data_IF_441891747121
#
_entry.id   IF_441891747121
#
_cell.length_a   1.000
_cell.length_b   1.000
_cell.length_c   1.000
_cell.angle_alpha   90.00
_cell.angle_beta   90.00
_cell.angle_gamma   90.00
#
_symmetry.space_group_name_H-M   'P 1'
#
loop_
_entity.id
_entity.type
_entity.pdbx_description
1 polymer ?
#
# COMPACT_ATOMS: atom_id res chain seq x y z
N UNK A 1 -7.85 -5.74 -2.76
CA UNK A 1 -8.35 -4.79 -2.04
C UNK A 1 -7.52 -3.77 -2.95
N UNK A 2 -7.94 -2.89 -3.08
CA UNK A 2 -7.77 -1.28 -3.95
C UNK A 2 -8.15 -0.19 -3.51
N UNK A 3 -7.70 0.97 -4.02
CA UNK A 3 -8.10 2.38 -3.76
C UNK A 3 -9.66 3.07 -4.15
N UNK A 4 -10.21 2.41 -4.96
CA UNK A 4 -11.43 2.38 -5.78
C UNK A 4 -10.76 3.53 -7.40
N UNK A 5 -9.76 3.56 -7.23
CA UNK A 5 -9.47 4.16 -8.65
C UNK A 5 -10.06 4.05 -10.03
N UNK A 6 -10.32 5.10 -10.19
CA UNK A 6 -11.21 4.76 -11.95
C UNK A 6 -10.94 3.47 -12.23
N UNK A 7 -9.73 3.56 -12.89
CA UNK A 7 -9.30 2.42 -13.64
C UNK A 7 -9.40 1.06 -13.21
N UNK A 8 -9.63 1.00 -11.75
CA UNK A 8 -9.96 -0.32 -11.30
C UNK A 8 -11.44 -0.42 -10.86
N UNK A 9 -12.07 0.15 -11.57
CA UNK A 9 -13.53 0.03 -11.75
C UNK A 9 -14.31 -0.12 -13.34
N UNK A 10 -13.27 -0.10 -14.40
CA UNK A 10 -13.64 0.03 -15.63
C UNK A 10 -14.17 -1.67 -15.84
N UNK A 11 -15.08 -2.39 -16.58
CA UNK A 11 -15.58 -2.83 -16.98
C UNK A 11 -15.13 -4.18 -17.40
N UNK A 12 -14.19 -3.76 -17.95
CA UNK A 12 -12.66 -4.91 -18.31
C UNK A 12 -12.06 -5.48 -17.01
N UNK A 13 -11.69 -4.85 -16.35
CA UNK A 13 -11.23 -4.87 -14.89
C UNK A 13 -12.44 -5.88 -13.97
N UNK A 14 -13.36 -5.49 -14.30
CA UNK A 14 -14.60 -6.01 -13.17
C UNK A 14 -14.68 -7.25 -13.78
N UNK A 15 -15.35 -7.57 -15.23
CA UNK A 15 -15.05 -8.86 -15.64
C UNK A 15 -14.05 -9.78 -15.19
N UNK A 16 -12.53 -9.21 -15.49
CA UNK A 16 -11.78 -10.16 -15.50
C UNK A 16 -11.69 -10.74 -13.85
N UNK A 17 -11.72 -9.71 -12.64
CA UNK A 17 -12.05 -10.52 -11.33
C UNK A 17 -13.18 -11.22 -11.14
N UNK A 18 -14.09 -11.17 -11.86
CA UNK A 18 -15.37 -12.23 -11.80
C UNK A 18 -14.93 -13.63 -12.39
N UNK A 19 -14.26 -13.27 -13.32
CA UNK A 19 -13.97 -14.81 -14.37
C UNK A 19 -12.57 -15.39 -12.91
N UNK A 20 -11.31 -14.96 -12.94
CA UNK A 20 -11.27 -15.31 -11.70
C UNK A 20 -11.41 -15.25 -10.48
N UNK A 21 -12.61 -15.59 -10.11
CA UNK A 21 -13.02 -15.65 -8.93
C UNK A 21 -12.11 -14.65 -7.55
N UNK A 22 -12.00 -13.58 -7.48
CA UNK A 22 -11.05 -12.66 -6.93
C UNK A 22 -12.21 -11.83 -6.51
N UNK A 23 -12.38 -12.14 -4.65
CA UNK A 23 -12.97 -11.24 -4.07
C UNK A 23 -12.71 -10.06 -3.92
N UNK A 24 -13.64 -8.76 -3.95
CA UNK A 24 -12.88 -7.56 -3.34
C UNK A 24 -13.66 -7.22 -2.36
N UNK A 25 -13.07 -6.26 -1.77
CA UNK A 25 -13.17 -5.95 -0.19
C UNK A 25 -13.75 -4.14 -0.54
N UNK A 26 -14.79 -3.67 -0.09
CA UNK A 26 -15.41 -2.49 -0.06
C UNK A 26 -14.60 -1.47 0.42
N UNK A 27 -14.15 -0.36 -0.49
CA UNK A 27 -12.97 0.79 0.22
C UNK A 27 -13.69 2.34 0.14
N UNK A 28 -13.33 2.91 1.62
CA UNK A 28 -13.88 4.27 1.27
C UNK A 28 -13.32 4.66 0.16
N UNK A 29 -13.69 5.93 -0.29
CA UNK A 29 -12.33 6.86 -1.11
C UNK A 29 -11.77 7.52 -0.01
N UNK A 30 -10.72 7.97 -0.73
CA UNK A 30 -9.37 8.81 -0.30
C UNK A 30 -9.17 8.15 0.79
N UNK A 31 -9.26 7.21 1.17
CA UNK A 31 -8.46 6.43 2.97
C UNK A 31 -7.15 5.99 2.54
N UNK A 32 -6.42 6.38 2.03
CA UNK A 32 -4.34 5.80 2.58
C UNK A 32 -4.20 5.00 3.56
N UNK A 33 -4.59 5.95 5.08
CA UNK A 33 -4.21 5.50 6.49
C UNK A 33 -4.71 4.41 6.08
N UNK A 34 -5.89 3.52 5.44
CA UNK A 34 -6.38 1.94 5.59
C UNK A 34 -5.78 1.17 4.89
N UNK A 35 -4.73 1.50 3.89
CA UNK A 35 -3.88 1.02 3.01
C UNK A 35 -2.60 0.64 3.46
N UNK A 36 -2.29 -0.71 3.92
CA UNK A 36 -0.90 -0.86 4.14
C UNK A 36 0.09 -0.84 2.93
N UNK A 37 0.04 -1.31 2.04
CA UNK A 37 0.91 -0.24 1.00
C UNK A 37 1.35 0.98 1.02
N UNK A 38 0.62 1.95 1.47
CA UNK A 38 1.10 2.87 1.23
C UNK A 38 2.54 3.05 2.79
N UNK A 39 2.57 1.86 3.82
CA UNK A 39 3.21 2.01 4.93
C UNK A 39 4.86 0.85 3.96
N UNK A 40 4.48 0.35 3.08
CA UNK A 40 5.26 -0.88 2.80
C UNK A 40 6.29 0.64 1.71
N UNK A 41 5.52 1.28 0.68
CA UNK A 41 6.10 2.49 0.42
C UNK A 41 7.01 3.50 1.07
N UNK A 42 6.39 3.90 2.13
CA UNK A 42 6.97 4.69 3.20
C UNK A 42 8.68 4.10 3.88
N UNK A 43 8.17 2.84 3.92
CA UNK A 43 9.55 1.68 4.57
C UNK A 43 10.79 2.11 3.04
N UNK A 44 10.10 1.37 2.02
CA UNK A 44 11.00 1.36 0.92
C UNK A 44 11.95 2.84 0.66
N UNK A 45 10.81 4.00 0.98
CA UNK A 45 11.33 5.66 0.53
C UNK A 45 12.05 5.73 1.47
N UNK A 46 12.25 5.52 2.70
CA UNK A 46 12.88 5.85 3.91
C UNK A 46 14.35 5.12 3.62
N UNK A 47 14.34 3.77 3.55
CA UNK A 47 15.55 2.90 3.07
C UNK A 47 16.25 3.67 1.97
N UNK A 48 15.99 3.99 0.82
CA UNK A 48 16.04 4.68 -0.60
C UNK A 48 17.07 6.34 0.04
N UNK A 49 16.13 7.09 0.80
CA UNK A 49 16.59 8.27 1.67
C UNK A 49 18.24 7.84 2.76
N UNK A 50 17.93 6.89 3.02
CA UNK A 50 18.84 6.40 4.13
C UNK A 50 20.21 5.89 3.56
N UNK A 51 20.37 5.59 2.05
CA UNK A 51 21.35 5.24 1.29
C UNK A 51 22.55 6.12 0.99
N UNK A 52 23.96 5.53 1.42
CA UNK A 52 25.30 6.81 1.68
C UNK A 52 25.20 7.66 0.22
N UNK A 53 25.34 6.83 -0.43
CA UNK A 53 25.12 7.30 -1.72
C UNK A 53 23.91 7.69 -2.29
N UNK A 54 23.33 9.32 -2.85
CA UNK A 54 22.16 9.29 -3.38
C UNK A 54 21.90 8.61 -4.27
N UNK A 55 20.89 8.62 -4.72
CA UNK A 55 20.00 7.68 -6.22
C UNK A 55 20.40 8.86 -7.07
N UNK A 56 20.98 9.36 -8.04
CA UNK A 56 20.47 10.00 -9.26
C UNK A 56 19.99 9.89 -10.56
N UNK A 57 19.94 8.76 -10.90
CA UNK A 57 18.73 8.39 -12.09
C UNK A 57 17.83 7.54 -11.71
N UNK A 58 17.07 7.55 -12.61
CA UNK A 58 16.03 6.64 -12.99
C UNK A 58 16.55 5.15 -12.71
N UNK A 59 17.61 4.47 -13.76
CA UNK A 59 18.11 3.55 -13.08
C UNK A 59 18.39 2.86 -11.82
N UNK A 60 19.05 3.35 -11.65
CA UNK A 60 19.55 3.27 -10.17
C UNK A 60 18.87 3.73 -9.28
N UNK A 61 17.74 4.67 -9.28
CA UNK A 61 16.46 4.24 -8.44
C UNK A 61 15.80 2.84 -8.18
N UNK A 62 15.60 2.65 -9.75
CA UNK A 62 14.66 0.99 -9.94
C UNK A 62 16.00 0.16 -9.44
N UNK A 63 17.14 -0.49 -9.33
CA UNK A 63 18.08 -0.75 -9.18
C UNK A 63 17.96 -0.70 -7.45
N UNK A 64 18.05 -0.11 -6.57
CA UNK A 64 18.06 0.63 -5.60
C UNK A 64 16.50 0.34 -4.86
N UNK A 65 15.53 0.04 -4.94
CA UNK A 65 14.13 -0.06 -5.10
C UNK A 65 14.10 -1.60 -5.39
N UNK A 66 14.24 -2.63 -6.00
CA UNK A 66 14.47 -3.76 -6.29
C UNK A 66 15.38 -4.28 -4.94
N UNK A 67 16.33 -3.66 -4.76
CA UNK A 67 17.26 -4.67 -3.77
C UNK A 67 16.52 -3.77 -2.36
N UNK A 68 16.31 -3.09 -2.27
CA UNK A 68 15.52 -2.28 -0.86
C UNK A 68 13.47 -3.58 -0.82
N UNK A 69 13.50 -3.71 -1.56
CA UNK A 69 12.14 -4.59 -1.63
C UNK A 69 12.31 -6.15 -1.41
N UNK A 70 13.56 -6.43 -1.97
CA UNK A 70 13.93 -7.91 -1.23
C UNK A 70 14.14 -7.94 0.29
N UNK A 71 14.30 -6.97 0.78
CA UNK A 71 15.32 -6.98 2.18
C UNK A 71 13.14 -6.57 3.26
N UNK A 72 11.96 -6.20 2.64
CA UNK A 72 11.21 -5.89 3.31
C UNK A 72 10.92 -7.85 3.53
N UNK A 73 11.04 -8.01 5.04
CA UNK A 73 10.44 -8.85 5.85
C UNK A 73 9.25 -9.25 5.97
N UNK A 74 8.95 -10.56 5.76
CA UNK A 74 7.41 -11.08 6.08
C UNK A 74 6.83 -10.65 7.64
N UNK A 75 7.85 -10.76 8.04
CA UNK A 75 7.56 -10.30 9.60
C UNK A 75 6.81 -8.74 9.63
N UNK A 76 7.50 -7.82 8.90
CA UNK A 76 6.98 -6.21 8.36
C UNK A 76 5.79 -6.30 8.05
N UNK A 77 5.85 -6.87 6.89
CA UNK A 77 3.85 -6.98 6.39
C UNK A 77 3.22 -7.99 7.05
N UNK A 78 3.57 -9.25 7.98
CA UNK A 78 2.22 -9.05 8.73
C UNK A 78 1.84 -8.12 10.29
N UNK A 79 2.85 -7.44 10.46
CA UNK A 79 2.93 -5.89 11.37
C UNK A 79 1.94 -5.15 10.97
N UNK A 80 2.22 -4.85 9.46
CA UNK A 80 1.37 -4.07 8.67
C UNK A 80 0.02 -4.57 8.25
N UNK A 81 -0.32 -5.43 7.96
CA UNK A 81 -1.53 -6.51 7.69
C UNK A 81 -2.28 -6.93 8.89
N UNK A 82 -1.39 -6.95 9.95
CA UNK A 82 -2.26 -7.70 11.62
C UNK A 82 -3.06 -6.55 12.30
N UNK A 83 -2.18 -5.31 11.58
CA UNK A 83 -2.61 -3.50 12.66
C UNK A 83 -4.15 -3.63 11.67
N UNK A 84 -4.45 -3.75 10.51
CA UNK A 84 -5.59 -3.63 9.95
C UNK A 84 -7.18 -2.97 10.71
N UNK A 85 -7.10 -3.96 12.16
CA UNK A 85 -8.42 -3.96 12.77
C UNK A 85 -8.01 -2.27 13.51
N UNK A 86 -7.16 -2.16 13.80
CA UNK A 86 -6.74 -1.08 14.92
C UNK A 86 -6.87 0.49 13.59
N UNK A 87 -6.78 0.21 12.54
CA UNK A 87 -6.84 1.36 11.60
C UNK A 87 -8.28 1.51 11.24
N UNK A 88 -9.18 0.61 11.35
CA UNK A 88 -10.33 0.57 10.99
C UNK A 88 -11.18 1.36 12.23
N UNK A 89 -10.57 0.96 13.30
CA UNK A 89 -10.75 1.09 14.24
C UNK A 89 -10.72 3.05 14.34
N UNK A 90 -9.77 3.44 14.04
CA UNK A 90 -9.11 4.76 14.29
C UNK A 90 -10.17 5.73 12.78
N UNK A 91 -10.50 5.05 11.81
CA UNK A 91 -11.12 5.74 10.83
C UNK A 91 -12.73 5.75 11.55
N UNK A 92 -13.36 5.00 11.71
CA UNK A 92 -14.94 5.12 12.75
C UNK A 92 -14.75 5.76 13.76
N UNK A 93 -13.59 5.80 14.78
CA UNK A 93 -13.30 7.02 15.90
C UNK A 93 -13.37 8.58 15.74
N UNK A 94 -12.56 8.66 14.68
CA UNK A 94 -12.00 9.53 13.81
C UNK A 94 -13.66 10.03 12.93
N UNK A 95 -14.55 9.22 12.76
CA UNK A 95 -16.28 9.72 12.04
C UNK A 95 -15.74 9.65 10.53
N UNK A 96 -14.82 8.56 10.01
CA UNK A 96 -14.58 8.81 8.83
C UNK A 96 -13.08 9.55 8.27
N UNK A 97 -12.81 10.73 9.50
CA UNK A 97 -11.59 11.59 9.11
C UNK A 97 -10.01 10.90 9.37
N UNK A 98 -9.68 11.80 8.48
CA UNK A 98 -7.76 11.43 8.69
C UNK A 98 -7.42 10.84 10.12
N UNK A 99 -6.48 9.61 10.44
CA UNK A 99 -5.96 9.03 11.34
C UNK A 99 -4.34 9.41 11.07
N UNK A 100 -3.68 8.85 12.31
CA UNK A 100 -2.26 8.45 12.42
C UNK A 100 -1.45 7.95 11.44
N UNK A 101 -2.37 6.66 10.75
CA UNK A 101 -2.25 5.77 9.87
C UNK A 101 -1.02 6.56 8.34
#
# INVERSE_FOLDING_TARGET
MDDNARPHRSRALVDYLQNNAVTTLPWPAMSPDLNPLEHVWDILGRRIQALQLPVQTLRELEAALHREWLQVTREQIRRLTGGMRRRVDAVIWARGGFTRY
#
